data_IF_582847933775
#
_entry.id   IF_582847933775
#
_cell.length_a   1.000
_cell.length_b   1.000
_cell.length_c   1.000
_cell.angle_alpha   90.00
_cell.angle_beta   90.00
_cell.angle_gamma   90.00
#
_symmetry.space_group_name_H-M   'P 1'
#
loop_
_entity.id
_entity.type
_entity.pdbx_description
1 polymer ?
#
# COMPACT_ATOMS: atom_id res chain seq x y z
N UNK A 1 -13.37 22.41 -13.30
CA UNK A 1 -13.41 21.18 -13.48
C UNK A 1 -12.37 20.80 -12.84
N UNK A 2 -12.30 19.20 -12.66
CA UNK A 2 -11.60 18.38 -12.00
C UNK A 2 -10.08 18.32 -12.44
N UNK A 3 -8.81 18.71 -12.07
CA UNK A 3 -7.12 18.12 -12.79
C UNK A 3 -6.95 17.06 -11.54
N UNK A 4 -6.01 16.29 -12.71
CA UNK A 4 -5.02 15.02 -11.86
C UNK A 4 -3.53 15.43 -12.21
N UNK A 5 -3.22 15.30 -10.79
CA UNK A 5 -1.71 14.84 -10.55
C UNK A 5 -1.44 13.35 -10.56
N UNK A 6 -0.83 12.79 -11.28
CA UNK A 6 -0.99 11.40 -11.01
C UNK A 6 0.79 10.43 -11.20
N UNK A 7 1.00 9.88 -9.88
CA UNK A 7 2.27 9.61 -10.29
C UNK A 7 2.23 8.09 -11.20
N UNK A 8 3.07 7.71 -12.24
CA UNK A 8 3.15 6.55 -12.70
C UNK A 8 3.29 5.63 -11.78
N UNK A 9 2.76 4.35 -12.03
CA UNK A 9 3.13 2.67 -11.88
C UNK A 9 4.44 2.31 -12.55
N UNK A 10 5.20 1.27 -12.26
CA UNK A 10 5.77 0.81 -12.82
C UNK A 10 5.68 -0.66 -14.07
N UNK A 11 4.05 -0.95 -14.09
CA UNK A 11 3.55 -1.23 -15.24
C UNK A 11 2.62 -0.95 -15.83
N UNK A 12 2.92 -0.65 -17.36
CA UNK A 12 1.72 -0.17 -18.97
C UNK A 12 1.41 -1.42 -19.35
N UNK A 13 0.18 -1.89 -18.96
CA UNK A 13 -0.97 -2.50 -19.66
C UNK A 13 -1.11 -1.90 -21.08
N UNK A 14 -1.68 -3.23 -21.23
CA UNK A 14 -1.78 -3.10 -23.08
C UNK A 14 -3.19 -2.90 -23.07
N UNK A 15 -3.98 -3.59 -22.04
CA UNK A 15 -5.38 -3.36 -22.23
C UNK A 15 -5.61 -3.25 -20.69
N UNK A 16 -6.56 -2.84 -20.04
CA UNK A 16 -7.19 -2.76 -18.83
C UNK A 16 -8.32 -2.38 -18.60
N UNK A 17 -9.47 -3.59 -17.96
CA UNK A 17 -10.88 -3.37 -18.34
C UNK A 17 -11.80 -2.26 -16.80
N UNK A 18 -12.23 -1.86 -16.73
CA UNK A 18 -13.49 -0.89 -15.98
C UNK A 18 -14.53 -2.23 -15.98
N UNK A 19 -14.77 -2.78 -15.09
CA UNK A 19 -16.55 -3.66 -15.36
C UNK A 19 -16.64 -3.42 -13.61
N UNK A 20 -17.79 -2.97 -14.24
CA UNK A 20 -19.31 -2.54 -13.17
C UNK A 20 -18.08 -1.96 -11.39
N UNK A 21 -17.62 -0.88 -11.69
CA UNK A 21 -17.41 0.23 -10.89
C UNK A 21 -17.08 1.08 -11.20
N UNK A 22 -17.49 2.14 -10.37
CA UNK A 22 -17.17 3.36 -11.04
C UNK A 22 -15.75 4.17 -11.06
N UNK A 23 -15.90 5.31 -11.30
CA UNK A 23 -14.48 6.03 -12.01
C UNK A 23 -13.65 6.31 -10.61
N UNK A 24 -14.65 6.41 -9.65
CA UNK A 24 -14.00 6.61 -8.29
C UNK A 24 -13.18 5.30 -7.84
N UNK A 25 -14.36 3.89 -7.94
CA UNK A 25 -13.68 2.81 -7.84
C UNK A 25 -12.89 2.48 -8.16
N UNK A 26 -12.67 2.34 -9.80
CA UNK A 26 -11.77 2.34 -10.38
C UNK A 26 -10.08 2.53 -10.02
N UNK A 27 -10.25 4.35 -9.85
CA UNK A 27 -9.17 5.17 -9.44
C UNK A 27 -8.61 4.40 -8.48
N UNK A 28 -9.41 4.29 -7.41
CA UNK A 28 -9.00 4.20 -6.05
C UNK A 28 -8.16 2.57 -5.88
N UNK A 29 -8.93 1.22 -6.72
CA UNK A 29 -8.38 0.21 -6.76
C UNK A 29 -7.17 -0.26 -7.58
N UNK A 30 -6.75 1.25 -8.80
CA UNK A 30 -5.66 0.81 -9.40
C UNK A 30 -4.64 1.72 -8.65
N UNK A 31 -5.04 2.71 -7.89
CA UNK A 31 -3.90 3.27 -6.86
C UNK A 31 -3.49 2.20 -5.83
N UNK A 32 -4.39 1.52 -4.91
CA UNK A 32 -3.98 0.80 -4.27
C UNK A 32 -3.25 -0.56 -4.52
N UNK A 33 -3.44 -1.03 -5.90
CA UNK A 33 -2.63 -1.95 -6.32
C UNK A 33 -1.40 -1.51 -6.82
N UNK A 34 -1.18 -0.32 -6.64
CA UNK A 34 0.37 0.22 -6.55
C UNK A 34 1.00 0.82 -5.50
N UNK A 35 0.08 0.53 -4.14
CA UNK A 35 0.57 1.07 -2.62
C UNK A 35 0.55 3.07 -2.89
N UNK A 36 0.15 3.14 -3.82
CA UNK A 36 -0.67 5.09 -4.11
C UNK A 36 -1.69 5.26 -3.01
N UNK A 37 -1.86 6.41 -1.99
CA UNK A 37 -2.49 6.96 -1.79
C UNK A 37 -3.53 8.16 -3.05
N UNK A 38 -4.86 7.78 -2.88
CA UNK A 38 -5.70 9.23 -3.33
C UNK A 38 -6.23 10.12 -2.85
N UNK A 39 -5.92 11.39 -3.06
CA UNK A 39 -6.43 12.95 -2.55
C UNK A 39 -7.13 13.56 -3.37
N UNK A 40 -8.06 14.41 -2.52
CA UNK A 40 -9.10 15.56 -3.26
C UNK A 40 -8.22 16.97 -2.73
N UNK A 41 -7.19 17.75 -3.61
CA UNK A 41 -7.23 19.10 -2.61
C UNK A 41 -7.36 20.18 -3.47
N UNK A 42 -8.28 20.90 -3.50
CA UNK A 42 -8.53 21.95 -4.51
C UNK A 42 -9.10 21.89 -5.87
N UNK A 43 -9.89 20.62 -5.81
CA UNK A 43 -10.11 20.45 -7.57
C UNK A 43 -9.34 19.72 -8.07
N UNK A 44 -8.18 19.16 -7.69
CA UNK A 44 -6.97 18.45 -7.79
C UNK A 44 -7.01 17.12 -7.36
N UNK A 45 -7.22 15.90 -8.54
CA UNK A 45 -6.83 14.59 -7.97
C UNK A 45 -5.62 14.04 -7.54
N UNK A 46 -4.75 14.09 -6.93
CA UNK A 46 -3.64 13.93 -6.47
C UNK A 46 -3.38 12.10 -5.99
N UNK A 47 -2.65 11.14 -6.69
CA UNK A 47 -2.17 9.89 -6.57
C UNK A 47 -0.48 9.48 -6.58
N UNK A 48 -0.73 9.47 -5.48
CA UNK A 48 1.36 9.09 -5.09
C UNK A 48 1.54 8.29 -3.82
N UNK A 49 2.49 7.89 -4.10
CA UNK A 49 3.28 7.05 -2.91
C UNK A 49 2.98 7.32 -1.85
N UNK A 50 3.01 6.87 -0.29
CA UNK A 50 3.13 7.56 0.93
C UNK A 50 4.66 8.02 0.80
N UNK A 51 4.40 9.33 1.57
CA UNK A 51 6.22 9.79 1.69
C UNK A 51 6.73 9.35 2.92
N UNK A 52 7.23 8.40 3.46
CA UNK A 52 7.96 8.44 4.74
C UNK A 52 9.37 9.12 5.30
N UNK A 53 10.05 9.84 4.11
CA UNK A 53 11.17 11.10 4.52
C UNK A 53 10.87 12.11 4.89
N UNK A 54 9.06 12.66 4.47
CA UNK A 54 9.18 14.19 5.57
C UNK A 54 9.35 14.39 6.38
N UNK A 55 10.34 15.37 6.42
CA UNK A 55 10.57 16.34 7.58
C UNK A 55 9.47 16.70 8.75
N UNK A 56 9.37 16.42 9.69
CA UNK A 56 8.51 17.27 10.84
C UNK A 56 8.54 18.53 10.33
N UNK A 57 7.36 19.65 10.25
CA UNK A 57 6.57 20.74 10.03
C UNK A 57 6.49 21.17 11.24
N UNK A 58 5.93 20.77 12.24
CA UNK A 58 5.40 21.25 13.84
C UNK A 58 5.85 20.74 14.71
N UNK A 59 6.27 20.57 16.05
CA UNK A 59 6.41 20.40 17.08
C UNK A 59 5.22 20.03 18.30
N UNK A 60 4.44 19.62 18.41
CA UNK A 60 3.29 19.37 19.23
C UNK A 60 3.69 19.00 20.21
N UNK A 61 3.67 20.02 22.00
CA UNK A 61 3.81 19.50 23.11
C UNK A 61 2.31 19.97 23.73
N UNK A 62 2.28 18.52 24.66
CA UNK A 62 1.35 18.07 25.41
C UNK A 62 1.47 18.92 26.65
N UNK A 63 0.59 20.18 26.95
CA UNK A 63 0.30 21.15 28.07
C UNK A 63 0.19 23.04 27.45
N UNK A 64 0.84 22.59 26.36
CA UNK A 64 1.36 23.98 25.70
C UNK A 64 0.50 24.05 23.77
N UNK A 65 1.09 23.37 23.31
CA UNK A 65 -0.10 23.10 21.93
C UNK A 65 -0.97 22.20 21.89
N UNK A 66 -0.87 20.98 22.53
CA UNK A 66 -1.44 20.59 22.28
C UNK A 66 -2.66 20.06 24.27
N UNK A 67 -3.59 20.34 24.08
CA UNK A 67 -5.00 19.99 24.67
C UNK A 67 -5.24 18.53 24.79
N UNK A 68 -5.20 17.53 23.92
CA UNK A 68 -5.27 16.06 24.33
C UNK A 68 -5.42 15.41 22.96
N UNK A 69 -4.63 13.88 22.98
CA UNK A 69 -4.32 13.23 22.23
C UNK A 69 -4.70 11.86 22.82
N UNK A 70 -5.45 11.45 21.20
CA UNK A 70 -6.03 9.69 21.59
C UNK A 70 -5.27 8.87 20.91
N UNK A 71 -4.29 7.88 20.99
CA UNK A 71 -3.39 6.98 20.34
C UNK A 71 -3.76 5.58 20.76
N UNK A 72 -4.37 4.90 19.05
CA UNK A 72 -4.57 3.21 19.44
C UNK A 72 -3.11 3.10 18.48
N UNK A 73 -2.59 1.43 19.22
CA UNK A 73 -1.86 0.97 18.11
C UNK A 73 -2.65 -0.48 17.91
N UNK A 74 -2.14 -0.47 16.88
CA UNK A 74 -2.86 -2.08 16.41
C UNK A 74 -1.81 -2.61 15.50
N UNK A 75 -1.05 -3.54 16.32
CA UNK A 75 -0.33 -5.06 15.41
C UNK A 75 -0.69 -5.84 14.52
N UNK A 76 -2.13 -6.00 14.73
CA UNK A 76 -2.43 -6.53 13.46
C UNK A 76 -2.58 -7.38 12.01
N UNK A 77 -2.73 -5.99 12.05
CA UNK A 77 -2.38 -5.85 10.39
C UNK A 77 -0.84 -5.76 9.74
N UNK A 78 -0.11 -5.93 11.03
CA UNK A 78 1.22 -5.73 11.02
C UNK A 78 2.20 -7.19 10.40
N UNK A 79 2.42 -6.94 8.65
CA UNK A 79 2.63 -8.61 8.11
C UNK A 79 4.16 -9.11 7.87
N UNK A 80 4.96 -10.18 8.42
CA UNK A 80 5.84 -10.29 8.18
C UNK A 80 6.59 -10.15 7.01
N UNK A 81 5.67 -11.12 6.42
CA UNK A 81 5.79 -11.19 4.49
C UNK A 81 4.42 -11.03 4.04
N UNK A 82 4.65 -10.81 2.71
CA UNK A 82 3.21 -10.71 1.76
C UNK A 82 3.93 -11.40 0.53
N UNK A 83 3.48 -12.42 0.16
CA UNK A 83 3.62 -13.45 -0.94
C UNK A 83 2.54 -13.05 -2.24
N UNK A 84 2.52 -12.88 -3.19
CA UNK A 84 2.14 -12.71 -4.24
C UNK A 84 2.42 -14.29 -5.19
N UNK A 85 0.73 -14.44 -5.67
CA UNK A 85 1.03 -15.72 -6.50
C UNK A 85 -0.05 -15.64 -7.83
N UNK A 86 0.23 -15.96 -8.75
CA UNK A 86 -0.44 -16.14 -10.20
C UNK A 86 -0.08 -17.69 -10.81
N UNK A 87 -0.91 -18.06 -11.76
CA UNK A 87 -0.86 -19.17 -12.88
C UNK A 87 -0.53 -18.62 -14.10
N UNK A 88 1.22 -19.24 -14.44
CA UNK A 88 1.60 -19.32 -15.54
C UNK A 88 1.20 -20.46 -16.74
N UNK A 89 -0.14 -20.20 -17.43
CA UNK A 89 -0.51 -21.28 -19.01
C UNK A 89 0.29 -21.62 -19.50
N UNK A 90 1.73 -21.21 -20.08
CA UNK A 90 2.38 -21.09 -20.60
C UNK A 90 3.48 -22.46 -19.69
N UNK A 91 3.34 -22.71 -18.67
CA UNK A 91 4.46 -23.79 -17.63
C UNK A 91 3.68 -24.58 -16.58
N UNK A 92 2.32 -24.18 -17.20
CA UNK A 92 1.50 -24.94 -16.13
C UNK A 92 1.48 -25.06 -14.52
N UNK A 93 2.51 -23.80 -14.07
CA UNK A 93 2.95 -23.89 -12.57
C UNK A 93 2.21 -22.63 -12.38
N UNK A 94 2.45 -22.20 -10.66
CA UNK A 94 2.69 -21.15 -10.37
C UNK A 94 3.90 -20.40 -10.20
N UNK A 95 3.43 -19.38 -10.41
CA UNK A 95 4.54 -18.11 -10.21
C UNK A 95 4.64 -17.35 -9.05
N UNK A 96 6.00 -17.34 -8.22
CA UNK A 96 5.61 -16.61 -6.50
C UNK A 96 6.32 -15.59 -6.56
N UNK A 97 6.11 -13.98 -6.12
CA UNK A 97 7.15 -13.68 -5.54
C UNK A 97 6.86 -12.50 -4.33
N UNK A 98 8.19 -13.29 -3.65
CA UNK A 98 8.35 -12.11 -2.31
C UNK A 98 7.91 -10.32 -2.17
N UNK A 99 6.80 -10.15 -1.67
CA UNK A 99 6.52 -8.52 -1.88
C UNK A 99 8.03 -7.72 -0.83
N UNK A 100 8.40 -6.21 -1.12
CA UNK A 100 9.17 -5.75 -0.75
C UNK A 100 8.58 -5.02 0.15
N UNK A 101 9.21 -4.82 1.27
CA UNK A 101 8.48 -3.70 2.50
C UNK A 101 9.04 -2.30 2.09
N UNK A 102 8.33 -1.35 1.99
CA UNK A 102 8.96 0.37 2.22
C UNK A 102 9.78 0.26 3.77
N UNK A 103 10.61 1.36 3.51
CA UNK A 103 11.28 2.02 4.71
C UNK A 103 10.48 2.93 5.44
N UNK A 104 9.68 2.58 5.98
CA UNK A 104 8.74 3.22 6.71
C UNK A 104 9.46 4.06 7.63
N UNK A 105 9.07 5.06 8.57
CA UNK A 105 9.24 6.10 9.24
C UNK A 105 9.33 5.57 10.99
N UNK A 106 10.27 5.86 12.16
CA UNK A 106 9.50 5.72 13.14
C UNK A 106 8.86 6.03 13.89
N UNK A 107 7.74 5.67 14.30
CA UNK A 107 6.20 5.90 14.87
C UNK A 107 6.13 5.21 16.45
N UNK A 108 6.80 6.17 16.99
CA UNK A 108 6.88 5.62 18.18
C UNK A 108 8.03 4.90 19.07
N UNK A 109 8.09 4.06 19.51
CA UNK A 109 9.47 2.80 19.47
C UNK A 109 9.42 1.30 19.35
N UNK A 110 8.63 0.98 18.77
CA UNK A 110 8.01 -0.05 18.41
C UNK A 110 8.28 -0.22 16.70
N UNK A 111 8.40 -1.05 15.88
CA UNK A 111 8.51 -0.93 14.68
C UNK A 111 7.31 -2.23 14.23
N UNK A 112 7.31 -2.00 12.89
CA UNK A 112 6.04 -2.89 12.45
C UNK A 112 6.03 -4.23 12.33
N UNK A 113 7.29 -4.95 12.57
CA UNK A 113 7.75 -6.56 12.17
C UNK A 113 8.44 -6.97 13.89
N UNK A 114 8.45 -5.95 14.73
CA UNK A 114 8.16 -6.17 16.45
C UNK A 114 7.24 -6.12 16.83
N UNK A 115 6.09 -5.24 16.21
CA UNK A 115 4.60 -5.37 16.36
C UNK A 115 3.78 -6.69 15.78
N UNK A 116 4.10 -7.09 14.17
CA UNK A 116 3.57 -8.47 14.13
C UNK A 116 3.84 -9.33 14.63
N UNK A 117 5.66 -9.70 15.35
CA UNK A 117 6.12 -10.62 15.85
C UNK A 117 5.35 -11.18 17.15
N UNK A 118 5.34 -9.82 18.12
CA UNK A 118 4.86 -10.23 19.28
C UNK A 118 3.22 -10.52 19.32
N UNK A 119 2.70 -10.19 18.19
CA UNK A 119 1.16 -11.02 18.07
C UNK A 119 1.01 -12.50 16.89
N UNK A 120 2.28 -12.99 16.86
CA UNK A 120 2.44 -13.94 15.76
C UNK A 120 1.49 -13.82 14.72
N UNK A 121 1.66 -12.63 13.97
CA UNK A 121 0.78 -12.59 12.27
C UNK A 121 1.52 -13.42 11.58
N UNK A 122 0.58 -14.09 10.93
CA UNK A 122 1.11 -15.41 10.07
C UNK A 122 1.60 -14.20 8.94
N UNK A 123 2.52 -14.55 7.48
CA UNK A 123 2.83 -14.12 6.47
C UNK A 123 1.26 -14.28 5.41
N UNK A 124 1.23 -13.05 5.13
CA UNK A 124 -0.31 -12.87 3.94
C UNK A 124 0.38 -13.66 2.16
N UNK A 125 -0.76 -14.13 1.86
CA UNK A 125 -0.55 -14.33 0.68
C UNK A 125 -1.56 -13.74 -0.44
N UNK A 126 -0.90 -12.60 -1.23
CA UNK A 126 -2.21 -11.58 -2.55
C UNK A 126 -2.48 -12.79 -3.70
N UNK A 127 -3.35 -13.62 -4.24
CA UNK A 127 -3.31 -14.09 -5.40
C UNK A 127 -4.19 -13.51 -6.24
N UNK A 128 -3.61 -13.86 -7.66
CA UNK A 128 -4.59 -13.59 -9.17
C UNK A 128 -4.76 -14.50 -9.96
N UNK A 129 -6.13 -14.21 -9.94
CA UNK A 129 -6.33 -16.30 -10.86
C UNK A 129 -6.73 -16.25 -12.20
N UNK A 130 -5.66 -15.18 -12.63
CA UNK A 130 -5.25 -15.27 -13.91
C UNK A 130 -3.85 -14.95 -14.25
N UNK A 131 -3.81 -14.93 -15.40
CA UNK A 131 -1.87 -14.83 -15.86
C UNK A 131 -1.80 -13.47 -15.83
N UNK A 132 -0.98 -13.00 -14.90
CA UNK A 132 -0.40 -11.35 -14.82
C UNK A 132 0.77 -11.28 -14.85
N UNK A 133 1.63 -10.24 -15.45
CA UNK A 133 2.87 -9.85 -15.75
C UNK A 133 3.91 -10.19 -14.16
N UNK A 134 4.84 -10.46 -14.04
CA UNK A 134 5.12 -10.77 -12.75
C UNK A 134 5.97 -8.98 -12.18
N UNK A 135 5.88 -8.41 -12.99
CA UNK A 135 6.18 -6.93 -12.46
C UNK A 135 4.95 -6.22 -11.55
N UNK A 136 3.62 -7.32 -12.76
CA UNK A 136 2.47 -6.40 -11.76
C UNK A 136 2.28 -7.12 -10.69
N UNK A 137 2.21 -8.59 -10.32
CA UNK A 137 2.11 -9.37 -9.09
C UNK A 137 3.19 -8.52 -8.02
N UNK A 138 4.20 -8.51 -8.68
CA UNK A 138 5.27 -7.75 -7.68
C UNK A 138 5.01 -6.39 -7.03
N UNK A 139 4.22 -5.67 -8.02
CA UNK A 139 3.90 -4.10 -7.62
C UNK A 139 2.46 -4.62 -6.86
N UNK A 140 1.70 -5.00 -6.57
CA UNK A 140 0.38 -5.67 -5.77
C UNK A 140 1.42 -6.20 -4.36
N UNK A 141 2.25 -6.74 -4.40
CA UNK A 141 3.07 -7.41 -3.04
C UNK A 141 3.19 -6.77 -2.01
N UNK A 142 3.87 -5.69 -2.63
CA UNK A 142 4.92 -4.44 -2.35
C UNK A 142 3.43 -3.60 -1.64
N UNK A 143 2.67 -3.36 -2.77
CA UNK A 143 1.58 -2.97 -2.21
C UNK A 143 0.51 -3.23 -0.98
N UNK A 144 0.66 -4.29 -1.01
CA UNK A 144 0.10 -4.61 0.73
C UNK A 144 0.91 -4.67 1.77
N UNK A 145 2.37 -4.70 1.47
CA UNK A 145 3.01 -4.51 2.69
C UNK A 145 3.25 -2.97 3.01
N UNK A 146 3.03 -1.98 1.80
CA UNK A 146 2.74 -0.60 2.20
C UNK A 146 1.66 -0.18 3.01
N UNK A 147 0.34 -0.57 2.84
CA UNK A 147 -0.39 -0.71 3.62
C UNK A 147 -0.41 -1.29 5.22
N UNK A 148 0.06 -2.45 5.07
CA UNK A 148 0.05 -3.06 5.89
C UNK A 148 1.11 -2.08 6.91
N UNK A 149 2.23 -1.34 6.78
CA UNK A 149 3.04 -0.36 7.78
C UNK A 149 2.12 0.95 7.80
N UNK A 150 1.45 1.42 7.02
CA UNK A 150 0.57 2.53 7.39
C UNK A 150 -0.66 1.75 8.64
N UNK A 151 -1.08 0.70 8.75
CA UNK A 151 -2.17 0.55 9.31
C UNK A 151 -2.18 0.52 10.75
#
# INVERSE_FOLDING_TARGET
SLSADAEAGSVTHQTLVQYQATDWDFIVMRAEANGQLVFVEDSTLRIAAPDFGGSSLETYKYGDTLLEVECTLDGRGQYPAVAGKTWSASDQALVEVDGEAPTANKQGDKDSDTLGGDLSVPDVTVQHNGQVLETELQAYADAALVKSRLA
#
